data_IF_415963820668
#
_entry.id   IF_415963820668
#
_cell.length_a   1.000
_cell.length_b   1.000
_cell.length_c   1.000
_cell.angle_alpha   90.00
_cell.angle_beta   90.00
_cell.angle_gamma   90.00
#
_symmetry.space_group_name_H-M   'P 1'
#
loop_
_entity.id
_entity.type
_entity.pdbx_description
1 polymer ?
#
# COMPACT_ATOMS: atom_id res chain seq x y z
N UNK A 1 9.28 2.03 -14.58
CA UNK A 1 8.85 0.21 -15.01
C UNK A 1 8.34 -0.18 -13.75
N UNK A 2 7.03 -0.65 -13.71
CA UNK A 2 6.77 -1.76 -12.68
C UNK A 2 7.21 -2.99 -13.58
N UNK A 3 7.60 -4.15 -12.74
CA UNK A 3 7.94 -5.34 -13.27
C UNK A 3 7.00 -6.47 -12.55
N UNK A 4 7.03 -7.18 -13.47
CA UNK A 4 6.07 -8.55 -13.40
C UNK A 4 7.16 -9.94 -13.44
N UNK A 5 7.73 -10.54 -13.03
CA UNK A 5 8.24 -11.69 -12.46
C UNK A 5 7.58 -13.00 -12.63
N UNK A 6 7.28 -13.76 -14.15
CA UNK A 6 6.89 -14.97 -14.08
C UNK A 6 7.01 -15.87 -13.61
N UNK A 7 7.06 -16.68 -12.47
CA UNK A 7 7.03 -17.80 -11.81
C UNK A 7 6.76 -18.98 -12.37
N UNK A 8 6.94 -19.73 -12.94
CA UNK A 8 6.86 -20.73 -13.28
C UNK A 8 6.80 -21.93 -12.04
N UNK A 9 5.47 -22.39 -11.90
CA UNK A 9 5.55 -23.38 -10.53
C UNK A 9 4.83 -24.50 -10.92
N UNK A 10 4.36 -25.58 -9.87
CA UNK A 10 3.43 -26.38 -9.80
C UNK A 10 2.85 -26.49 -9.11
N UNK A 11 1.32 -26.39 -9.30
CA UNK A 11 0.31 -26.07 -7.94
C UNK A 11 0.35 -27.32 -7.31
N UNK A 12 0.53 -27.35 -6.10
CA UNK A 12 0.55 -28.51 -5.37
C UNK A 12 1.60 -29.13 -5.52
N UNK A 13 2.72 -28.71 -5.55
CA UNK A 13 4.24 -29.58 -5.69
C UNK A 13 4.65 -30.52 -4.72
N UNK A 14 4.94 -31.84 -5.12
CA UNK A 14 4.73 -32.70 -4.39
C UNK A 14 3.47 -33.82 -3.41
N UNK A 15 2.36 -33.22 -3.67
CA UNK A 15 1.07 -33.98 -4.03
C UNK A 15 0.67 -34.97 -4.86
N UNK A 16 -0.13 -35.82 -4.70
CA UNK A 16 -0.28 -36.98 -5.85
C UNK A 16 -0.64 -36.58 -7.43
N UNK A 17 -1.71 -35.32 -6.40
CA UNK A 17 -2.29 -34.34 -7.59
C UNK A 17 -1.65 -33.37 -8.14
N UNK A 18 -0.48 -33.23 -7.87
CA UNK A 18 -0.13 -31.83 -8.55
C UNK A 18 0.29 -31.54 -9.62
N UNK A 19 0.11 -30.15 -10.17
CA UNK A 19 -0.57 -29.65 -11.41
C UNK A 19 -1.43 -29.62 -11.56
N UNK A 20 -2.45 -30.25 -10.91
CA UNK A 20 -4.26 -30.29 -11.53
C UNK A 20 -5.07 -29.27 -10.64
N UNK A 21 -6.51 -29.11 -11.55
CA UNK A 21 -6.92 -28.59 -9.76
C UNK A 21 -7.77 -29.20 -8.55
N UNK A 22 -7.51 -29.96 -8.53
CA UNK A 22 -7.81 -31.02 -7.90
C UNK A 22 -6.96 -30.53 -5.90
N UNK A 23 -6.30 -29.79 -6.17
CA UNK A 23 -5.48 -29.43 -5.17
C UNK A 23 -5.07 -27.58 -4.83
N UNK A 24 -6.42 -27.09 -5.73
CA UNK A 24 -6.59 -25.70 -5.61
C UNK A 24 -7.07 -25.42 -3.92
N UNK A 25 -8.66 -25.74 -4.36
CA UNK A 25 -9.78 -25.02 -2.77
C UNK A 25 -9.74 -26.41 -1.66
N UNK A 26 -9.45 -27.54 -1.93
CA UNK A 26 -9.54 -28.36 -0.64
C UNK A 26 -8.52 -29.45 0.00
N UNK A 27 -8.67 -29.66 1.04
CA UNK A 27 -7.54 -30.15 1.48
C UNK A 27 -7.21 -31.71 1.00
N UNK A 28 -5.95 -32.11 1.25
CA UNK A 28 -5.33 -32.87 0.21
C UNK A 28 -5.96 -34.65 1.38
N UNK A 29 -6.63 -34.49 2.48
CA UNK A 29 -6.64 -35.54 3.11
C UNK A 29 -5.29 -35.95 4.09
N UNK A 30 -5.55 -36.81 5.09
CA UNK A 30 -4.29 -37.39 5.45
C UNK A 30 -3.47 -38.59 4.87
N UNK A 31 -3.94 -39.20 3.34
CA UNK A 31 -3.14 -40.02 2.76
C UNK A 31 -2.19 -38.80 1.65
N UNK A 32 -3.25 -37.75 1.21
CA UNK A 32 -2.42 -36.58 0.51
C UNK A 32 -1.49 -35.87 1.34
N UNK A 33 -1.31 -35.06 2.74
CA UNK A 33 -0.01 -35.07 3.05
C UNK A 33 0.80 -36.11 3.79
N UNK A 34 0.69 -37.44 3.84
CA UNK A 34 1.59 -38.33 4.07
C UNK A 34 2.35 -38.59 2.77
N UNK A 35 2.01 -38.15 1.61
CA UNK A 35 2.01 -38.61 -0.04
C UNK A 35 2.95 -37.20 0.08
N UNK A 36 2.57 -36.05 0.52
CA UNK A 36 3.60 -34.63 -0.25
C UNK A 36 4.61 -34.51 1.05
N UNK A 37 4.32 -35.04 2.49
CA UNK A 37 5.70 -35.24 3.22
C UNK A 37 6.47 -36.05 2.97
N UNK A 38 6.37 -37.13 2.46
CA UNK A 38 7.12 -38.26 1.95
C UNK A 38 8.05 -37.94 0.41
N UNK A 39 7.06 -37.00 -0.63
CA UNK A 39 8.38 -36.24 -1.74
C UNK A 39 9.19 -35.08 -1.33
N UNK A 40 8.61 -34.57 0.35
CA UNK A 40 9.83 -33.55 0.55
C UNK A 40 10.79 -34.01 1.63
N UNK A 41 10.64 -35.04 1.68
CA UNK A 41 11.81 -36.00 3.13
C UNK A 41 11.62 -35.73 3.93
N UNK A 42 10.40 -35.06 4.19
CA UNK A 42 10.00 -34.45 5.52
C UNK A 42 9.60 -35.32 6.68
N UNK A 43 9.80 -35.30 7.98
CA UNK A 43 10.02 -36.63 8.97
C UNK A 43 9.28 -35.76 10.07
N UNK A 44 9.03 -34.46 10.08
CA UNK A 44 8.63 -33.98 11.57
C UNK A 44 6.95 -33.84 11.73
N UNK A 45 6.61 -33.99 13.01
CA UNK A 45 5.50 -33.46 13.26
C UNK A 45 4.86 -32.51 12.52
N UNK A 46 3.09 -33.06 13.04
CA UNK A 46 2.49 -31.61 12.55
C UNK A 46 2.93 -30.06 12.80
N UNK A 47 2.88 -29.43 12.53
CA UNK A 47 3.06 -27.93 12.63
C UNK A 47 4.64 -27.49 13.50
N UNK A 48 5.86 -28.67 13.10
CA UNK A 48 7.26 -28.46 13.67
C UNK A 48 7.91 -27.38 13.14
N UNK A 49 8.76 -26.57 13.38
CA UNK A 49 9.65 -25.69 12.80
C UNK A 49 11.02 -25.95 12.96
N UNK A 50 11.61 -26.74 12.15
CA UNK A 50 13.04 -27.07 12.67
C UNK A 50 14.23 -26.10 12.73
N UNK A 51 15.21 -26.47 13.87
CA UNK A 51 15.91 -24.77 14.19
C UNK A 51 16.91 -24.01 13.52
N UNK A 52 17.25 -25.02 12.10
CA UNK A 52 17.50 -24.14 11.70
C UNK A 52 17.05 -23.58 10.29
N UNK A 53 15.75 -23.99 10.31
CA UNK A 53 14.61 -23.14 9.81
C UNK A 53 14.55 -21.71 10.64
N UNK A 54 14.27 -21.44 11.83
CA UNK A 54 14.19 -20.76 12.78
C UNK A 54 15.71 -19.79 12.58
N UNK A 55 16.50 -20.30 12.70
CA UNK A 55 17.63 -19.62 12.67
C UNK A 55 18.10 -19.18 11.01
N UNK A 56 17.49 -19.80 9.87
CA UNK A 56 18.00 -18.84 9.13
C UNK A 56 16.88 -17.66 8.28
N UNK A 57 16.01 -17.81 8.89
CA UNK A 57 14.93 -16.22 9.24
C UNK A 57 15.30 -15.49 10.24
N UNK A 58 15.50 -15.25 11.40
CA UNK A 58 16.37 -14.97 12.43
C UNK A 58 17.49 -14.23 11.85
N UNK A 59 18.36 -14.88 11.29
CA UNK A 59 19.81 -14.41 10.47
C UNK A 59 19.53 -13.20 9.53
N UNK A 60 18.72 -13.71 8.68
CA UNK A 60 18.39 -13.38 7.39
C UNK A 60 17.05 -12.29 7.02
N UNK A 61 16.47 -12.33 7.81
CA UNK A 61 15.25 -11.69 7.60
C UNK A 61 15.12 -10.75 8.90
N UNK A 62 15.02 -11.25 9.85
CA UNK A 62 14.82 -10.32 11.42
C UNK A 62 15.61 -9.09 11.44
N UNK A 63 17.37 -9.58 11.34
CA UNK A 63 18.81 -8.79 11.44
C UNK A 63 18.65 -7.77 10.63
N UNK A 64 18.24 -8.20 9.45
CA UNK A 64 18.33 -7.40 7.91
C UNK A 64 17.69 -6.32 8.11
N UNK A 65 16.03 -6.78 8.77
CA UNK A 65 14.84 -5.59 8.63
C UNK A 65 15.21 -4.32 10.08
N UNK A 66 15.81 -5.26 11.22
CA UNK A 66 16.64 -4.28 12.27
C UNK A 66 17.43 -3.43 12.00
N UNK A 67 18.39 -4.29 11.13
CA UNK A 67 19.34 -3.11 10.62
C UNK A 67 19.16 -2.03 9.90
N UNK A 68 18.18 -2.08 9.27
CA UNK A 68 17.92 -1.15 7.81
C UNK A 68 16.50 -0.22 8.67
N UNK A 69 15.68 -0.99 9.71
CA UNK A 69 15.02 0.20 10.36
C UNK A 69 15.44 1.04 11.52
N UNK A 70 16.64 0.57 11.85
CA UNK A 70 17.04 1.54 12.45
C UNK A 70 17.74 2.10 11.98
N UNK A 71 18.78 2.18 10.82
CA UNK A 71 19.17 3.02 10.35
C UNK A 71 18.66 4.13 9.77
N UNK A 72 17.09 3.20 9.36
CA UNK A 72 16.09 4.91 8.68
C UNK A 72 15.51 5.71 9.98
N UNK A 73 15.72 5.15 11.06
CA UNK A 73 15.03 5.89 12.46
C UNK A 73 16.15 6.74 12.96
N UNK A 74 17.64 6.79 12.84
CA UNK A 74 18.71 7.53 12.57
C UNK A 74 18.99 8.28 11.62
N UNK A 75 18.22 7.94 10.48
CA UNK A 75 18.14 8.95 8.79
C UNK A 75 16.98 10.11 9.43
N UNK A 76 16.11 9.81 9.78
CA UNK A 76 15.05 10.01 9.87
C UNK A 76 14.97 11.22 11.12
N UNK A 77 15.81 10.49 12.16
CA UNK A 77 15.88 12.12 13.34
C UNK A 77 16.64 12.93 12.64
N UNK A 78 18.20 12.82 12.05
CA UNK A 78 18.48 13.86 11.42
C UNK A 78 17.73 14.91 10.65
N UNK A 79 16.67 13.80 9.80
CA UNK A 79 15.65 15.00 8.87
C UNK A 79 15.12 15.72 9.53
N UNK A 80 14.41 15.43 10.93
CA UNK A 80 13.67 16.18 11.55
C UNK A 80 14.55 17.33 12.47
N UNK A 81 15.36 17.30 12.66
CA UNK A 81 16.51 18.27 13.30
C UNK A 81 16.70 19.03 12.03
N UNK A 82 16.89 18.92 10.87
CA UNK A 82 16.85 19.68 9.72
C UNK A 82 16.16 20.14 8.80
N UNK A 83 14.81 19.69 8.82
CA UNK A 83 13.74 20.16 8.51
C UNK A 83 12.39 19.77 9.15
N UNK A 84 11.85 20.99 9.85
CA UNK A 84 11.38 20.46 11.27
C UNK A 84 9.70 20.65 10.95
N UNK A 85 9.69 21.31 9.99
CA UNK A 85 7.99 21.53 9.47
C UNK A 85 7.73 20.44 8.44
N UNK A 86 8.97 19.80 7.40
CA UNK A 86 8.41 19.04 6.97
C UNK A 86 8.07 17.47 7.34
N UNK A 87 9.34 17.19 8.34
CA UNK A 87 8.42 16.13 9.43
C UNK A 87 7.60 16.02 10.02
N UNK A 88 6.94 17.41 10.51
CA UNK A 88 6.13 17.06 10.97
C UNK A 88 5.00 17.17 10.43
N UNK A 89 4.76 17.41 8.79
CA UNK A 89 3.73 16.91 7.88
C UNK A 89 4.03 15.17 7.78
N UNK A 90 5.24 15.10 7.36
CA UNK A 90 5.19 13.76 7.35
C UNK A 90 4.55 12.97 8.84
N UNK A 91 4.92 12.85 9.67
CA UNK A 91 4.41 12.10 11.22
C UNK A 91 2.59 12.66 10.73
N UNK A 92 2.72 13.59 10.68
CA UNK A 92 1.05 14.01 11.08
C UNK A 92 0.27 12.86 9.87
N UNK A 93 0.92 13.03 8.23
CA UNK A 93 0.53 12.28 7.20
C UNK A 93 0.15 10.46 7.70
N UNK A 94 1.24 10.76 8.62
CA UNK A 94 0.94 9.26 9.25
C UNK A 94 0.39 8.73 10.53
N UNK A 95 -0.55 9.86 11.11
CA UNK A 95 -0.84 9.56 12.53
C UNK A 95 -2.14 8.52 12.52
N UNK A 96 -2.71 9.02 11.25
CA UNK A 96 -4.13 8.39 10.77
C UNK A 96 -4.94 9.08 12.13
N UNK A 97 -4.62 10.54 12.48
CA UNK A 97 -5.89 11.59 12.81
C UNK A 97 -6.68 11.87 11.97
N UNK A 98 -7.91 12.64 12.17
CA UNK A 98 -8.98 13.20 11.86
C UNK A 98 -8.60 14.23 11.49
N UNK A 99 -8.41 15.15 10.17
CA UNK A 99 -7.52 16.49 10.05
C UNK A 99 -8.88 17.04 10.06
N UNK A 100 -8.75 18.17 10.69
CA UNK A 100 -9.72 19.26 10.82
C UNK A 100 -9.69 20.13 9.63
N UNK A 101 -10.65 20.44 8.69
CA UNK A 101 -10.45 21.51 7.97
C UNK A 101 -11.82 22.41 8.34
N UNK A 102 -11.71 23.50 8.00
CA UNK A 102 -12.53 24.95 7.88
C UNK A 102 -12.72 25.26 6.24
N UNK A 103 -13.85 24.69 6.10
CA UNK A 103 -15.02 25.20 4.86
C UNK A 103 -15.53 26.41 5.40
N UNK A 104 -15.78 27.59 3.83
CA UNK A 104 -16.75 28.26 3.80
C UNK A 104 -18.22 27.82 3.65
N UNK A 105 -18.70 28.86 4.71
CA UNK A 105 -20.46 28.18 3.75
C UNK A 105 -20.63 28.65 3.04
N UNK A 106 -22.32 28.20 2.39
CA UNK A 106 -22.18 29.03 1.47
C UNK A 106 -23.88 29.83 1.50
N UNK A 107 -23.52 31.61 1.38
CA UNK A 107 -24.44 32.11 1.33
C UNK A 107 -26.09 31.93 1.30
N UNK A 108 -26.82 31.53 2.31
CA UNK A 108 -28.30 31.73 1.84
C UNK A 108 -28.73 32.22 0.59
N UNK A 109 -29.48 31.59 -0.25
CA UNK A 109 -30.66 31.70 -1.13
C UNK A 109 -29.11 31.87 -2.73
N UNK A 110 -28.49 31.64 -2.34
CA UNK A 110 -27.77 30.79 -3.67
C UNK A 110 -27.72 29.37 -4.37
N UNK A 111 -27.62 29.48 -5.67
CA UNK A 111 -27.68 28.21 -6.10
C UNK A 111 -26.43 27.51 -6.86
N UNK A 112 -26.01 26.13 -6.41
CA UNK A 112 -24.97 25.33 -7.11
C UNK A 112 -25.36 24.38 -7.69
N UNK A 113 -24.64 23.82 -8.44
CA UNK A 113 -24.92 21.93 -8.34
C UNK A 113 -23.31 21.42 -7.58
N UNK A 114 -23.80 20.33 -7.03
CA UNK A 114 -23.50 19.84 -5.49
C UNK A 114 -22.33 19.48 -6.01
N UNK A 115 -21.99 19.24 -7.38
CA UNK A 115 -20.52 19.14 -8.07
C UNK A 115 -19.40 20.12 -8.45
N UNK A 116 -19.96 21.38 -8.34
CA UNK A 116 -20.02 22.56 -8.10
C UNK A 116 -18.94 23.10 -7.09
N UNK A 117 -20.00 22.69 -5.62
CA UNK A 117 -19.35 23.20 -4.13
C UNK A 117 -18.73 22.06 -3.44
N UNK A 118 -18.56 20.82 -4.35
CA UNK A 118 -17.71 19.55 -4.19
C UNK A 118 -16.17 19.80 -4.89
N UNK A 119 -16.16 20.79 -5.75
CA UNK A 119 -14.84 21.18 -6.48
C UNK A 119 -14.48 22.61 -5.15
N UNK A 120 -15.32 23.34 -4.81
CA UNK A 120 -14.70 24.75 -4.31
C UNK A 120 -14.43 23.83 -2.60
N UNK A 121 -14.85 22.71 -2.04
CA UNK A 121 -14.44 22.07 -0.91
C UNK A 121 -12.96 21.68 -1.22
N UNK A 122 -12.88 20.70 -2.55
CA UNK A 122 -11.42 20.40 -3.06
C UNK A 122 -10.71 21.12 -3.10
N UNK A 123 -10.80 22.30 -3.31
CA UNK A 123 -9.90 23.63 -3.37
C UNK A 123 -9.55 23.74 -1.94
N UNK A 124 -10.37 24.12 -0.78
CA UNK A 124 -10.01 24.39 0.04
C UNK A 124 -9.83 23.29 1.17
N UNK A 125 -9.71 22.22 0.94
CA UNK A 125 -9.39 20.97 1.91
C UNK A 125 -7.86 21.08 1.49
N UNK A 126 -7.50 20.74 -0.05
CA UNK A 126 -6.37 20.79 -0.58
C UNK A 126 -5.04 21.52 -0.12
N UNK A 127 -5.98 23.12 -0.27
CA UNK A 127 -4.97 24.45 0.83
C UNK A 127 -4.57 24.16 2.15
N UNK A 128 -5.23 22.96 3.02
CA UNK A 128 -5.60 23.01 4.07
C UNK A 128 -4.08 21.83 4.75
N UNK A 129 -4.87 20.70 3.66
CA UNK A 129 -4.39 19.11 4.27
C UNK A 129 -3.18 19.03 2.89
N UNK A 130 -2.00 19.05 3.13
CA UNK A 130 -0.38 18.71 2.26
C UNK A 130 -0.60 16.95 1.82
N UNK A 131 -1.43 16.26 2.89
CA UNK A 131 -1.94 14.84 2.33
C UNK A 131 -2.75 14.59 1.65
N UNK A 132 -3.90 15.56 1.49
CA UNK A 132 -4.79 15.76 0.38
C UNK A 132 -4.33 15.19 -0.94
N UNK A 133 -4.57 13.92 -1.76
CA UNK A 133 -4.27 14.17 -3.15
C UNK A 133 -5.49 12.80 -3.83
N UNK A 134 -6.27 13.16 -4.93
CA UNK A 134 -6.70 12.26 -5.89
C UNK A 134 -7.20 12.82 -7.31
N UNK A 135 -7.82 11.97 -7.93
CA UNK A 135 -8.42 12.19 -9.21
C UNK A 135 -9.59 11.77 -9.81
N UNK A 136 -9.95 11.55 -11.07
CA UNK A 136 -11.14 11.14 -11.48
C UNK A 136 -10.52 9.92 -12.56
N UNK A 137 -11.96 8.84 -13.12
CA UNK A 137 -11.45 8.33 -14.18
C UNK A 137 -11.91 9.01 -15.51
N UNK A 138 -11.24 9.54 -16.12
CA UNK A 138 -11.43 10.70 -17.02
C UNK A 138 -12.80 11.14 -17.50
N UNK A 139 -13.13 11.51 -16.08
CA UNK A 139 -13.97 12.74 -16.03
C UNK A 139 -14.31 13.48 -14.90
N UNK A 140 -12.63 14.40 -14.79
CA UNK A 140 -12.22 15.19 -13.98
C UNK A 140 -13.15 16.38 -14.56
N UNK A 141 -13.36 16.54 -15.72
CA UNK A 141 -14.30 18.14 -16.29
C UNK A 141 -15.71 17.95 -15.75
N UNK A 142 -15.99 16.97 -16.13
CA UNK A 142 -17.34 16.45 -15.31
C UNK A 142 -17.71 16.38 -14.06
N UNK A 143 -17.18 15.62 -13.22
CA UNK A 143 -16.74 15.83 -11.62
C UNK A 143 -16.51 16.82 -11.17
N UNK A 144 -15.40 17.75 -11.45
CA UNK A 144 -15.02 18.86 -10.94
C UNK A 144 -14.09 18.74 -10.16
N UNK A 145 -13.29 17.34 -10.21
CA UNK A 145 -12.17 17.06 -8.93
C UNK A 145 -10.98 17.43 -9.05
N UNK A 146 -10.18 18.01 -10.01
CA UNK A 146 -9.00 18.92 -10.33
C UNK A 146 -8.94 19.69 -8.92
N UNK A 147 -7.39 19.66 -8.31
CA UNK A 147 -6.57 20.49 -7.87
C UNK A 147 -6.40 21.92 -8.57
N UNK A 148 -6.75 22.73 -8.59
CA UNK A 148 -6.16 23.51 -9.88
C UNK A 148 -4.95 24.35 -9.42
N UNK A 149 -4.43 24.67 -8.32
CA UNK A 149 -2.54 24.95 -7.78
C UNK A 149 -2.12 24.13 -7.47
N UNK A 150 -2.51 22.71 -8.09
CA UNK A 150 -1.51 21.56 -7.79
C UNK A 150 -1.28 20.92 -9.36
N UNK A 151 0.22 19.99 -9.83
CA UNK A 151 0.23 19.75 -10.68
C UNK A 151 -0.13 18.40 -11.07
N UNK A 152 -0.36 17.72 -11.86
CA UNK A 152 -0.36 16.39 -12.57
C UNK A 152 0.46 15.25 -12.30
N UNK A 153 -0.09 14.28 -11.48
CA UNK A 153 0.98 13.29 -11.22
C UNK A 153 1.21 12.60 -12.19
N UNK A 154 2.86 12.67 -12.51
CA UNK A 154 3.25 11.80 -13.78
C UNK A 154 4.47 11.45 -13.71
N UNK A 155 5.37 10.40 -14.55
CA UNK A 155 6.53 10.41 -14.66
C UNK A 155 7.68 11.01 -14.63
N UNK A 156 8.49 11.73 -13.63
CA UNK A 156 9.34 13.12 -13.62
C UNK A 156 8.73 14.47 -12.45
N UNK A 157 7.60 14.03 -12.24
CA UNK A 157 6.48 14.99 -11.77
C UNK A 157 5.41 14.14 -10.46
N UNK A 158 6.09 13.54 -9.17
CA UNK A 158 5.22 12.82 -8.88
C UNK A 158 5.14 13.25 -7.64
N UNK A 159 5.95 14.75 -7.22
CA UNK A 159 5.26 15.52 -6.35
C UNK A 159 3.43 15.99 -6.59
N UNK A 160 3.16 16.02 -7.89
CA UNK A 160 1.53 16.18 -8.47
C UNK A 160 0.92 15.52 -7.41
N UNK A 161 -0.46 15.86 -7.52
CA UNK A 161 -1.31 15.96 -6.60
C UNK A 161 -2.87 15.21 -7.23
N UNK A 162 -2.55 15.75 -8.76
CA UNK A 162 -3.58 15.28 -9.35
C UNK A 162 -3.76 13.80 -10.23
N UNK A 163 -4.24 13.18 -9.88
CA UNK A 163 -4.57 11.93 -10.55
C UNK A 163 -5.16 11.69 -12.11
N UNK A 164 -4.86 11.14 -12.87
CA UNK A 164 -5.30 10.63 -14.46
C UNK A 164 -5.37 9.02 -14.22
N UNK A 165 -6.19 8.77 -13.61
CA UNK A 165 -6.69 7.14 -13.70
C UNK A 165 -7.09 6.76 -14.83
N UNK A 166 -7.32 7.32 -15.88
CA UNK A 166 -7.92 6.68 -17.10
C UNK A 166 -9.06 6.31 -17.14
N UNK A 167 -10.13 5.13 -17.82
CA UNK A 167 -11.43 4.85 -17.65
C UNK A 167 -11.35 3.72 -16.87
#
# INVERSE_FOLDING_TARGET
KPTIIEVKTIIGFGAEKQGTSAVHGAPLGADGIAFAKQSYGWTEQDFTVPAAVEKRFADGLQARGQEAENAWNDLFAKYEEEYPELAKDYKEAFANQAVSVDLEAHELGTSKASRVSSQEAIQQISAQVSSFWGGSADLSASNNTMVKVEKDFQPGQFEGRNIWFGV
#
